data_IF_431120347169
#
_entry.id   IF_431120347169
#
_cell.length_a   1.000
_cell.length_b   1.000
_cell.length_c   1.000
_cell.angle_alpha   90.00
_cell.angle_beta   90.00
_cell.angle_gamma   90.00
#
_symmetry.space_group_name_H-M   'P 1'
#
loop_
_entity.id
_entity.type
_entity.pdbx_description
1 polymer ?
#
# COMPACT_ATOMS: atom_id res chain seq x y z
N UNK A 1 4.88 -11.01 -4.97
CA UNK A 1 4.59 -10.11 -3.82
C UNK A 1 4.07 -8.67 -4.10
N UNK A 2 2.70 -8.22 -4.88
CA UNK A 2 2.51 -7.12 -5.67
C UNK A 2 3.28 -5.70 -5.42
N UNK A 3 3.82 -5.36 -4.73
CA UNK A 3 4.44 -4.05 -4.13
C UNK A 3 5.46 -4.48 -4.65
N UNK A 4 6.64 -5.47 -4.47
CA UNK A 4 7.53 -5.80 -4.83
C UNK A 4 7.93 -6.18 -6.37
N UNK A 5 6.58 -6.67 -6.97
CA UNK A 5 6.73 -7.30 -8.13
C UNK A 5 6.46 -5.69 -8.88
N UNK A 6 5.64 -5.15 -8.86
CA UNK A 6 6.20 -3.73 -9.39
C UNK A 6 6.81 -2.70 -9.68
N UNK A 7 7.47 -3.10 -8.24
CA UNK A 7 8.70 -1.87 -7.83
C UNK A 7 9.75 -2.19 -8.52
N UNK A 8 10.13 -3.46 -9.07
CA UNK A 8 10.67 -4.08 -9.49
C UNK A 8 12.58 -3.86 -8.92
N UNK A 9 11.69 -3.99 -7.67
CA UNK A 9 13.01 -4.22 -6.09
C UNK A 9 13.50 -5.53 -6.27
N UNK A 10 15.26 -5.40 -5.42
CA UNK A 10 15.83 -6.23 -5.60
C UNK A 10 15.81 -6.58 -3.97
N UNK A 11 14.88 -5.89 -3.19
CA UNK A 11 14.64 -6.18 -1.74
C UNK A 11 14.58 -7.49 -0.95
N UNK A 12 15.17 -8.20 -0.42
CA UNK A 12 14.71 -9.31 0.46
C UNK A 12 13.32 -9.08 1.24
N UNK A 13 12.96 -10.43 1.34
CA UNK A 13 11.25 -10.66 2.32
C UNK A 13 12.04 -11.24 3.75
N UNK A 14 11.90 -10.53 4.80
CA UNK A 14 12.52 -11.38 5.85
C UNK A 14 10.91 -11.75 6.42
N UNK A 15 10.69 -12.55 7.34
CA UNK A 15 9.82 -12.49 8.56
C UNK A 15 9.99 -12.59 9.77
N UNK A 16 9.62 -11.31 10.73
CA UNK A 16 9.51 -11.64 11.96
C UNK A 16 8.90 -11.83 13.06
N UNK A 17 9.21 -12.00 13.87
CA UNK A 17 8.40 -12.11 14.93
C UNK A 17 7.05 -10.88 15.20
N UNK A 18 5.73 -11.13 15.64
CA UNK A 18 4.93 -9.97 15.67
C UNK A 18 5.67 -9.17 16.40
N UNK A 19 4.66 -8.16 16.97
CA UNK A 19 4.14 -7.18 18.18
C UNK A 19 2.99 -7.61 18.94
N UNK A 20 2.96 -7.33 20.09
CA UNK A 20 2.18 -7.60 21.21
C UNK A 20 0.86 -6.62 20.64
N UNK A 21 0.85 -5.54 20.15
CA UNK A 21 0.05 -4.36 19.93
C UNK A 21 -0.30 -4.12 18.30
N UNK A 22 -0.18 -5.53 17.89
CA UNK A 22 -0.44 -5.75 16.29
C UNK A 22 -1.77 -6.17 16.53
N UNK A 23 -2.65 -5.07 15.13
CA UNK A 23 -4.12 -5.60 15.52
C UNK A 23 -4.51 -6.87 14.50
N UNK A 24 -4.97 -8.21 14.94
CA UNK A 24 -5.66 -9.27 14.39
C UNK A 24 -5.70 -8.88 13.11
N UNK A 25 -5.50 -9.58 11.87
CA UNK A 25 -6.27 -9.49 10.49
C UNK A 25 -7.73 -9.13 10.67
N UNK A 26 -8.37 -7.78 9.61
CA UNK A 26 -8.91 -7.55 9.66
C UNK A 26 -9.94 -7.72 8.57
N UNK A 27 -11.58 -7.76 8.54
CA UNK A 27 -12.07 -7.64 7.24
C UNK A 27 -13.17 -6.89 7.27
N UNK A 28 -13.41 -6.17 6.75
CA UNK A 28 -14.64 -4.99 7.07
C UNK A 28 -15.64 -6.25 6.27
N UNK A 29 -16.55 -5.77 7.06
CA UNK A 29 -18.42 -6.33 6.34
C UNK A 29 -18.72 -4.67 6.02
N UNK A 30 -19.20 -4.65 4.74
CA UNK A 30 -19.45 -3.50 3.87
C UNK A 30 -21.22 -3.92 3.42
N UNK A 31 -21.84 -4.52 4.02
CA UNK A 31 -22.86 -4.86 3.54
C UNK A 31 -24.05 -3.41 3.50
N UNK A 32 -23.50 -2.87 5.22
CA UNK A 32 -24.63 -0.90 5.43
C UNK A 32 -24.21 -0.07 4.21
N UNK A 33 -23.12 -0.67 3.71
CA UNK A 33 -22.39 0.60 2.72
C UNK A 33 -22.80 0.44 1.57
N UNK A 34 -23.05 -0.92 0.65
CA UNK A 34 -23.68 -1.15 -0.20
C UNK A 34 -25.14 -0.86 -0.29
N UNK A 35 -25.87 -0.68 1.11
CA UNK A 35 -27.67 -0.91 1.07
C UNK A 35 -27.47 0.70 1.45
N UNK A 36 -26.79 1.72 1.71
CA UNK A 36 -27.42 2.94 2.16
C UNK A 36 -26.57 3.80 1.18
N UNK A 37 -25.44 3.70 0.69
CA UNK A 37 -24.60 3.96 -0.18
C UNK A 37 -24.44 3.79 -1.56
N UNK A 38 -25.16 2.60 -1.56
CA UNK A 38 -24.89 2.09 -3.61
C UNK A 38 -23.46 1.86 -3.39
N UNK A 39 -22.66 2.08 -2.25
CA UNK A 39 -21.39 2.01 -2.69
C UNK A 39 -20.19 0.77 -2.81
N UNK A 40 -19.32 0.45 -3.14
CA UNK A 40 -18.24 -0.44 -2.99
C UNK A 40 -17.05 -0.14 -3.35
N UNK A 41 -15.94 -0.76 -3.20
CA UNK A 41 -14.62 -0.40 -3.26
C UNK A 41 -14.27 -1.08 -5.18
N UNK A 42 -14.01 -0.16 -5.71
CA UNK A 42 -14.02 -0.35 -7.65
C UNK A 42 -12.44 -0.54 -8.07
N UNK A 43 -11.89 -0.15 -7.37
CA UNK A 43 -10.14 0.15 -7.99
C UNK A 43 -10.04 -1.34 -7.27
N UNK A 44 -8.99 -2.01 -8.62
CA UNK A 44 -8.50 -3.72 -8.12
C UNK A 44 -6.92 -2.80 -7.26
N UNK A 45 -6.68 -3.97 -6.38
CA UNK A 45 -5.28 -3.79 -5.43
C UNK A 45 -4.14 -3.19 -6.62
N UNK A 46 -4.14 -4.15 -7.42
CA UNK A 46 -2.70 -3.82 -8.53
C UNK A 46 -2.97 -2.39 -8.86
N UNK A 47 -4.12 -1.73 -9.54
CA UNK A 47 -4.58 -0.25 -10.36
C UNK A 47 -3.83 0.01 -8.97
N UNK A 48 -4.52 0.25 -8.22
CA UNK A 48 -4.40 1.33 -7.22
C UNK A 48 -2.55 1.50 -6.79
N UNK A 49 -2.10 0.22 -6.32
CA UNK A 49 -0.90 0.29 -6.09
C UNK A 49 0.22 1.01 -7.33
N UNK A 50 -0.42 0.48 -8.57
CA UNK A 50 0.58 0.86 -9.56
C UNK A 50 0.22 3.02 -9.91
N UNK A 51 -0.76 3.34 -9.79
CA UNK A 51 -0.93 4.56 -9.29
C UNK A 51 -0.15 5.42 -8.30
N UNK A 52 -0.56 4.92 -7.32
CA UNK A 52 0.77 5.52 -5.81
C UNK A 52 2.15 5.42 -6.08
N UNK A 53 2.67 3.90 -6.49
CA UNK A 53 4.18 3.97 -6.82
C UNK A 53 4.99 4.98 -7.44
N UNK A 54 4.44 6.05 -8.32
CA UNK A 54 5.38 6.75 -8.89
C UNK A 54 5.45 8.36 -7.79
N UNK A 55 4.51 8.65 -7.18
CA UNK A 55 3.94 9.84 -6.26
C UNK A 55 5.56 9.16 -5.59
N UNK A 56 5.57 8.01 -4.65
CA UNK A 56 6.43 7.58 -3.73
C UNK A 56 8.04 7.78 -4.76
N UNK A 57 8.44 7.47 -5.65
CA UNK A 57 9.76 7.34 -6.70
C UNK A 57 9.90 9.08 -6.18
N UNK A 58 9.44 9.87 -6.80
CA UNK A 58 9.01 11.60 -6.59
C UNK A 58 9.31 11.99 -5.27
N UNK A 59 8.64 11.53 -4.21
CA UNK A 59 8.84 12.20 -3.04
C UNK A 59 10.35 11.76 -2.64
N UNK A 60 11.01 10.65 -2.85
CA UNK A 60 12.25 10.19 -2.88
C UNK A 60 12.93 11.27 -3.53
N UNK A 61 13.02 11.20 -4.56
CA UNK A 61 13.98 11.73 -5.44
C UNK A 61 14.23 13.50 -5.07
N UNK A 62 12.98 14.35 -4.30
CA UNK A 62 12.90 15.47 -3.67
C UNK A 62 13.77 15.66 -2.51
N UNK A 63 13.37 14.21 -1.79
CA UNK A 63 13.84 14.13 -0.45
C UNK A 63 15.56 14.33 -0.72
N UNK A 64 16.02 13.72 -1.86
CA UNK A 64 17.45 13.58 -2.03
C UNK A 64 17.91 14.74 -2.56
N UNK A 65 17.35 15.83 -3.16
CA UNK A 65 17.29 17.18 -3.54
C UNK A 65 18.28 17.62 -2.27
N UNK A 66 17.19 18.10 -1.32
CA UNK A 66 17.23 18.15 0.13
C UNK A 66 18.14 18.03 1.37
N UNK A 67 18.75 17.02 0.70
CA UNK A 67 20.01 16.45 1.09
C UNK A 67 21.42 16.79 0.60
N UNK A 68 21.45 17.15 -0.59
CA UNK A 68 22.66 17.35 -0.80
C UNK A 68 22.58 18.96 -1.06
N UNK A 69 22.04 19.42 -0.41
CA UNK A 69 22.38 20.99 0.46
C UNK A 69 23.13 21.52 1.78
#
# INVERSE_FOLDING_TARGET
MPIRDLTGSASEISFLPGTEDDPQPRRPEITLARRVLGGQPEVPLRHGLAEVIPSFRDLRAAARLDAVD
#
